data_IF_848586976884
#
_entry.id   IF_848586976884
#
_cell.length_a   1.000
_cell.length_b   1.000
_cell.length_c   1.000
_cell.angle_alpha   90.00
_cell.angle_beta   90.00
_cell.angle_gamma   90.00
#
_symmetry.space_group_name_H-M   'P 1'
#
loop_
_entity.id
_entity.type
_entity.pdbx_description
1 polymer ?
#
# COMPACT_ATOMS: atom_id res chain seq x y z
N UNK A 1 -18.66 -0.90 21.75
CA UNK A 1 -18.64 0.05 20.59
C UNK A 1 -16.88 0.50 21.04
N UNK A 2 -15.65 0.22 19.83
CA UNK A 2 -14.56 0.94 20.14
C UNK A 2 -14.60 1.54 19.18
N UNK A 3 -13.11 2.62 19.80
CA UNK A 3 -12.84 4.02 18.71
C UNK A 3 -11.14 2.92 17.82
N UNK A 4 -11.86 3.08 16.21
CA UNK A 4 -10.75 2.39 15.30
C UNK A 4 -10.01 3.73 14.46
N UNK A 5 -8.71 3.26 14.35
CA UNK A 5 -7.55 4.08 13.38
C UNK A 5 -7.39 3.12 12.43
N UNK A 6 -7.61 2.88 11.29
CA UNK A 6 -6.89 2.34 10.16
C UNK A 6 -5.54 3.24 9.38
N UNK A 7 -4.62 3.25 9.30
CA UNK A 7 -3.59 4.02 8.68
C UNK A 7 -3.36 3.22 7.12
N UNK A 8 -2.82 3.92 6.46
CA UNK A 8 -2.58 3.51 5.23
C UNK A 8 -1.30 4.23 4.80
N UNK A 9 -0.45 3.31 4.35
CA UNK A 9 1.05 4.10 4.40
C UNK A 9 1.62 3.83 2.86
N UNK A 10 1.33 5.14 1.66
CA UNK A 10 1.31 4.66 0.55
C UNK A 10 3.02 4.26 0.23
N UNK A 11 2.71 3.18 -1.28
CA UNK A 11 3.37 2.72 -1.34
C UNK A 11 4.68 1.81 -0.53
N UNK A 12 4.39 1.31 0.48
CA UNK A 12 5.19 0.91 1.55
C UNK A 12 5.58 -0.74 1.50
N UNK A 13 7.15 -1.39 1.26
CA UNK A 13 6.97 -2.82 1.51
C UNK A 13 7.06 -3.16 2.41
N UNK A 14 6.47 -4.42 2.76
CA UNK A 14 6.90 -4.94 3.69
C UNK A 14 8.33 -5.16 4.36
N UNK A 15 9.02 -5.45 2.93
CA UNK A 15 10.30 -5.98 2.98
C UNK A 15 11.10 -4.99 3.48
N UNK A 16 10.60 -3.16 3.29
CA UNK A 16 11.49 -2.52 3.56
C UNK A 16 11.20 -1.99 5.27
N UNK A 17 10.39 -2.35 5.78
CA UNK A 17 11.04 -2.76 7.24
C UNK A 17 11.37 -3.23 8.29
N UNK A 18 12.08 -2.71 8.95
CA UNK A 18 13.01 -3.27 9.84
C UNK A 18 12.60 -4.35 11.00
N UNK A 19 11.08 -3.71 11.47
CA UNK A 19 10.46 -5.85 11.85
C UNK A 19 9.90 -6.53 10.90
N UNK A 20 10.01 -6.48 10.11
CA UNK A 20 10.23 -7.23 8.88
C UNK A 20 11.48 -7.96 8.44
N UNK A 21 12.67 -7.48 8.72
CA UNK A 21 13.84 -8.18 8.45
C UNK A 21 14.92 -7.15 7.49
N UNK A 22 14.04 -6.17 7.29
CA UNK A 22 15.49 -4.66 6.49
C UNK A 22 16.09 -4.40 7.13
N UNK A 23 17.46 -4.14 6.40
CA UNK A 23 19.07 -4.74 6.64
C UNK A 23 18.99 -2.99 7.43
N UNK A 24 18.28 -2.00 7.10
CA UNK A 24 18.54 -0.92 7.53
C UNK A 24 17.48 -0.48 8.51
N UNK A 25 17.88 0.03 10.08
CA UNK A 25 16.69 0.05 11.28
C UNK A 25 15.88 1.72 10.58
N UNK A 26 15.25 1.43 9.68
CA UNK A 26 13.98 2.28 8.79
C UNK A 26 12.44 2.56 9.69
N UNK A 27 12.42 1.43 10.63
CA UNK A 27 11.07 1.59 11.56
C UNK A 27 11.10 1.22 12.91
N UNK A 28 11.58 1.76 13.63
CA UNK A 28 12.45 1.61 14.81
C UNK A 28 11.07 2.01 15.35
N UNK A 29 10.33 2.83 15.44
CA UNK A 29 8.94 3.14 16.76
C UNK A 29 7.29 2.20 16.11
N UNK A 30 7.63 1.51 14.84
CA UNK A 30 7.01 0.93 14.19
C UNK A 30 7.07 -0.69 15.06
N UNK A 31 8.67 -0.72 14.82
CA UNK A 31 9.15 -2.40 15.42
C UNK A 31 8.61 -2.49 17.18
N UNK A 32 8.53 -0.84 17.89
CA UNK A 32 8.42 -1.39 19.42
C UNK A 32 6.76 -1.67 19.32
N UNK A 33 6.12 -0.87 18.52
CA UNK A 33 4.78 -1.06 18.30
C UNK A 33 4.39 -2.28 17.98
N UNK A 34 5.19 -2.91 17.23
CA UNK A 34 5.05 -4.50 16.64
C UNK A 34 4.98 -5.35 17.19
N UNK A 35 6.53 -5.27 19.00
CA UNK A 35 6.28 -5.98 19.64
C UNK A 35 5.45 -6.18 20.71
N UNK A 36 4.05 -5.11 20.28
CA UNK A 36 2.92 -5.20 21.10
C UNK A 36 1.43 -5.41 20.67
N UNK A 37 1.67 -5.93 19.51
CA UNK A 37 0.24 -5.79 18.18
C UNK A 37 0.52 -7.15 17.69
N UNK A 38 -0.27 -7.56 16.87
CA UNK A 38 0.21 -8.76 15.86
C UNK A 38 0.72 -8.28 14.64
N UNK A 39 1.50 -9.16 14.45
CA UNK A 39 2.19 -8.23 13.15
C UNK A 39 1.72 -9.79 12.17
N UNK A 40 1.48 -9.63 11.29
CA UNK A 40 1.13 -10.48 9.75
C UNK A 40 2.22 -10.80 8.94
N UNK A 41 3.07 -11.44 8.75
CA UNK A 41 4.56 -11.66 8.06
C UNK A 41 3.66 -11.61 6.39
N UNK A 42 2.66 -11.88 6.23
CA UNK A 42 1.95 -12.33 4.83
C UNK A 42 1.31 -11.80 4.50
N UNK A 43 0.92 -10.35 4.64
CA UNK A 43 -0.40 -9.75 4.14
C UNK A 43 -0.19 -9.41 2.52
N UNK A 44 -1.27 -9.67 1.78
CA UNK A 44 -0.95 -9.11 0.07
C UNK A 44 -2.07 -7.91 -0.51
N UNK A 45 -1.58 -7.17 -1.09
CA UNK A 45 -2.51 -6.30 -1.56
C UNK A 45 -2.94 -7.19 -3.02
N UNK A 46 -3.84 -7.46 -2.98
CA UNK A 46 -4.07 -8.28 -4.52
C UNK A 46 -4.37 -7.93 -5.38
N UNK A 47 -4.73 -6.32 -5.70
CA UNK A 47 -5.24 -5.11 -6.44
C UNK A 47 -4.36 -3.65 -6.61
N UNK A 48 -3.43 -3.31 -7.23
CA UNK A 48 -2.19 -2.38 -7.17
C UNK A 48 -2.94 -1.54 -8.81
N UNK A 49 -2.81 -0.44 -8.89
CA UNK A 49 -1.82 0.41 -7.95
C UNK A 49 -3.50 1.20 -6.26
N UNK A 50 -2.80 2.48 -6.20
CA UNK A 50 -3.68 2.96 -5.12
C UNK A 50 -5.40 2.57 -5.21
N UNK A 51 -5.91 3.45 -6.37
CA UNK A 51 -7.18 3.12 -6.29
C UNK A 51 -7.70 1.79 -6.06
N UNK A 52 -7.89 0.57 -6.76
CA UNK A 52 -7.93 -0.38 -6.60
C UNK A 52 -7.67 -1.04 -5.11
N UNK A 53 -6.54 -1.04 -5.01
CA UNK A 53 -6.00 -1.37 -3.49
C UNK A 53 -6.81 -0.81 -2.13
N UNK A 54 -7.01 0.62 -2.36
CA UNK A 54 -7.79 1.53 -1.18
C UNK A 54 -9.30 0.74 -1.42
N UNK A 55 -9.76 0.68 -2.28
CA UNK A 55 -11.19 0.58 -3.03
C UNK A 55 -11.06 -1.11 -2.38
N UNK A 56 -10.34 -2.02 -2.39
CA UNK A 56 -10.64 -3.24 -1.64
C UNK A 56 -10.71 -3.08 -0.06
N UNK A 57 -9.94 -2.28 0.44
CA UNK A 57 -9.67 -2.35 1.96
C UNK A 57 -10.92 -1.60 2.53
N UNK A 58 -11.74 -0.30 1.53
CA UNK A 58 -12.79 -0.03 2.12
C UNK A 58 -14.35 -0.47 1.70
N UNK A 59 -13.82 -1.55 1.01
CA UNK A 59 -15.13 -2.33 0.74
C UNK A 59 -15.31 -3.85 0.86
N UNK A 60 -13.72 -4.73 1.24
CA UNK A 60 -13.74 -5.59 1.32
C UNK A 60 -14.33 -6.85 0.42
N UNK A 61 -13.91 -6.32 -0.82
CA UNK A 61 -14.29 -6.54 -2.36
C UNK A 61 -13.11 -7.17 -2.70
N UNK A 62 -13.31 -7.47 -3.88
CA UNK A 62 -12.32 -7.58 -5.19
C UNK A 62 -12.35 -6.88 -6.36
N UNK A 63 -11.20 -6.95 -6.88
CA UNK A 63 -11.93 -6.17 -8.58
C UNK A 63 -12.79 -6.33 -9.60
N UNK A 64 -13.64 -7.59 -9.33
CA UNK A 64 -14.41 -8.74 -9.71
C UNK A 64 -15.73 -7.88 -9.31
N UNK A 65 -15.86 -7.18 -8.49
CA UNK A 65 -17.00 -7.07 -7.48
C UNK A 65 -17.11 -5.44 -8.04
N UNK A 66 -16.17 -5.19 -7.55
CA UNK A 66 -15.86 -3.42 -7.10
C UNK A 66 -15.94 -2.79 -8.70
N UNK A 67 -15.18 -3.15 -9.55
CA UNK A 67 -15.09 -2.94 -10.74
C UNK A 67 -14.18 -1.52 -10.74
N UNK A 68 -13.29 -1.24 -9.98
CA UNK A 68 -11.87 -0.30 -9.77
C UNK A 68 -10.83 -1.29 -10.16
N UNK A 69 -9.97 -0.89 -10.97
CA UNK A 69 -8.91 -1.67 -11.41
C UNK A 69 -7.76 -0.98 -12.01
N UNK A 70 -8.00 0.63 -12.43
CA UNK A 70 -6.91 1.63 -12.09
C UNK A 70 -6.58 2.85 -11.69
N UNK A 71 -5.55 3.32 -11.87
CA UNK A 71 -5.90 4.54 -10.87
C UNK A 71 -6.38 5.51 -11.65
N UNK A 72 -7.02 6.44 -11.19
CA UNK A 72 -7.37 7.85 -11.90
C UNK A 72 -8.31 7.48 -13.40
N UNK A 73 -8.76 6.28 -13.42
CA UNK A 73 -10.06 5.56 -14.25
C UNK A 73 -11.15 6.03 -14.72
N UNK A 74 -12.32 6.45 -15.62
CA UNK A 74 -12.92 6.75 -15.84
C UNK A 74 -14.67 5.88 -15.04
N UNK A 75 -14.24 4.95 -14.61
CA UNK A 75 -15.35 4.35 -13.46
C UNK A 75 -15.71 4.75 -11.93
N UNK A 76 -16.21 5.35 -11.38
CA UNK A 76 -16.65 5.93 -9.85
C UNK A 76 -16.87 4.17 -9.51
N UNK A 77 -17.07 4.08 -8.45
CA UNK A 77 -17.53 3.18 -7.11
C UNK A 77 -18.84 2.88 -7.29
N UNK A 78 -19.78 2.10 -7.76
CA UNK A 78 -21.03 2.23 -7.64
C UNK A 78 -22.05 2.34 -6.53
N UNK A 79 -23.03 3.13 -6.38
CA UNK A 79 -23.62 3.86 -5.37
C UNK A 79 -23.93 2.49 -4.64
N UNK A 80 -24.61 1.35 -4.81
CA UNK A 80 -24.53 -0.12 -4.75
C UNK A 80 -23.76 -0.75 -3.47
N UNK A 81 -22.33 -0.41 -3.85
CA UNK A 81 -21.24 -1.19 -2.80
C UNK A 81 -21.23 0.05 -1.77
N UNK A 82 -21.50 -0.68 -0.50
CA UNK A 82 -20.71 0.27 0.21
C UNK A 82 -19.74 0.74 0.94
N UNK A 83 -19.11 1.92 1.39
CA UNK A 83 -17.84 1.70 2.37
C UNK A 83 -17.82 1.55 3.79
N UNK A 84 -16.41 1.40 4.34
CA UNK A 84 -16.68 0.88 5.53
C UNK A 84 -16.76 1.86 6.64
N UNK A 85 -16.37 2.94 6.10
CA UNK A 85 -16.68 4.51 6.77
C UNK A 85 -18.46 4.99 6.94
N UNK A 86 -19.28 4.32 5.55
CA UNK A 86 -20.42 4.81 5.45
C UNK A 86 -21.42 4.12 6.55
N UNK A 87 -20.93 2.12 6.61
CA UNK A 87 -21.04 1.32 7.62
C UNK A 87 -20.91 1.90 8.62
N UNK A 88 -20.03 2.41 9.37
CA UNK A 88 -19.60 2.62 10.50
C UNK A 88 -20.29 4.19 10.83
N UNK A 89 -20.82 4.61 10.09
CA UNK A 89 -21.43 6.02 10.16
C UNK A 89 -23.11 5.36 10.29
N UNK A 90 -23.41 4.92 9.50
CA UNK A 90 -24.77 4.36 9.63
C UNK A 90 -25.20 3.87 11.25
N UNK A 91 -24.20 3.17 11.67
CA UNK A 91 -24.25 2.44 12.88
C UNK A 91 -23.61 3.71 13.93
N UNK A 92 -23.67 4.76 13.49
CA UNK A 92 -23.38 5.68 14.61
C UNK A 92 -22.37 6.37 14.79
N UNK A 93 -21.51 5.98 14.34
CA UNK A 93 -19.93 5.95 14.66
C UNK A 93 -19.60 7.85 14.78
N UNK A 94 -18.41 8.54 14.90
CA UNK A 94 -18.11 9.43 14.08
C UNK A 94 -17.31 9.38 13.34
N UNK A 95 -16.62 9.80 12.43
CA UNK A 95 -16.09 9.61 11.14
C UNK A 95 -15.08 10.59 10.59
N UNK A 96 -13.83 10.61 10.95
CA UNK A 96 -12.91 11.56 10.23
C UNK A 96 -11.86 10.85 9.33
N UNK A 97 -11.20 11.72 8.33
CA UNK A 97 -9.99 11.36 7.01
C UNK A 97 -9.25 12.52 7.42
N UNK A 98 -8.05 11.67 7.19
CA UNK A 98 -6.72 12.64 6.76
C UNK A 98 -6.85 12.06 5.20
N UNK A 99 -6.56 12.71 4.13
CA UNK A 99 -6.99 11.70 3.26
C UNK A 99 -6.60 12.88 1.71
N UNK A 100 -6.50 12.44 0.75
CA UNK A 100 -6.36 13.38 -0.94
C UNK A 100 -6.75 12.29 -1.82
N UNK A 101 -7.17 10.93 -1.47
CA UNK A 101 -7.34 10.29 -2.47
C UNK A 101 -8.71 10.72 -2.93
N UNK A 102 -9.50 11.39 -2.41
CA UNK A 102 -11.36 11.72 -3.12
C UNK A 102 -12.03 11.12 -3.74
N UNK A 103 -12.72 11.20 -4.71
CA UNK A 103 -13.72 10.79 -5.29
C UNK A 103 -14.96 9.62 -4.19
N UNK A 104 -14.57 8.52 -4.45
CA UNK A 104 -15.66 7.51 -3.20
C UNK A 104 -14.69 7.32 -2.45
N UNK A 105 -13.90 7.85 -1.95
CA UNK A 105 -13.50 7.72 -0.49
C UNK A 105 -13.81 8.71 0.65
N UNK A 106 -14.43 9.80 -0.26
CA UNK A 106 -14.72 11.12 0.67
C UNK A 106 -16.09 10.42 1.57
N UNK A 107 -16.93 9.19 0.70
CA UNK A 107 -18.29 8.53 1.14
C UNK A 107 -18.19 8.31 2.82
N UNK A 108 -18.85 8.06 2.79
CA UNK A 108 -19.19 7.96 5.19
C UNK A 108 -18.39 9.42 6.12
N UNK A 109 -18.00 10.01 5.60
CA UNK A 109 -17.10 11.41 5.87
C UNK A 109 -18.32 12.09 5.63
N UNK A 110 -18.66 12.69 6.58
CA UNK A 110 -19.11 14.53 6.28
C UNK A 110 -17.82 15.71 6.21
N UNK A 111 -18.33 16.36 5.05
CA UNK A 111 -17.50 17.31 3.82
C UNK A 111 -16.31 17.46 4.92
N UNK A 112 -16.42 18.48 6.14
CA UNK A 112 -16.02 19.17 7.57
C UNK A 112 -15.49 18.03 7.90
N UNK A 113 -15.12 16.78 7.80
CA UNK A 113 -14.36 15.93 8.53
C UNK A 113 -13.58 15.10 7.77
N UNK A 114 -13.46 14.85 6.38
CA UNK A 114 -12.39 14.63 5.71
C UNK A 114 -11.60 15.36 4.92
N UNK A 115 -10.55 15.84 5.35
CA UNK A 115 -9.59 17.08 5.06
C UNK A 115 -8.57 16.41 4.55
N UNK A 116 -8.19 17.49 3.05
CA UNK A 116 -6.40 16.99 2.72
C UNK A 116 -5.17 18.10 3.17
N UNK A 117 -4.63 17.65 2.73
CA UNK A 117 -3.23 18.18 3.62
C UNK A 117 -2.47 18.58 2.22
N UNK A 118 -1.44 19.98 2.51
CA UNK A 118 -0.43 20.04 1.29
C UNK A 118 0.81 19.88 2.27
N UNK A 119 1.68 19.78 1.20
CA UNK A 119 2.97 19.73 1.50
C UNK A 119 3.71 20.19 0.06
N UNK A 120 5.39 20.31 0.96
CA UNK A 120 6.28 21.37 0.12
C UNK A 120 7.17 19.80 -0.72
N UNK A 121 7.53 19.90 -2.26
CA UNK A 121 8.08 18.61 -2.73
C UNK A 121 10.08 18.86 -3.26
N UNK A 122 9.64 20.46 -2.11
CA UNK A 122 11.24 21.03 -2.80
C UNK A 122 12.13 20.03 -2.38
N UNK A 123 13.47 19.85 -2.86
CA UNK A 123 14.57 18.76 -1.75
C UNK A 123 15.17 19.17 -0.95
N UNK A 124 14.45 18.21 0.17
CA UNK A 124 15.52 18.31 1.70
C UNK A 124 14.32 18.71 2.07
N UNK A 125 12.66 18.62 1.75
CA UNK A 125 11.94 19.62 2.47
C UNK A 125 11.08 18.81 2.25
N UNK A 126 10.71 17.52 1.75
CA UNK A 126 9.45 16.76 1.31
C UNK A 126 8.71 16.31 2.88
N UNK A 127 8.05 17.70 3.56
CA UNK A 127 7.61 17.09 5.01
C UNK A 127 5.81 16.52 4.79
N UNK A 128 5.41 15.62 3.96
CA UNK A 128 4.47 15.15 3.57
C UNK A 128 3.99 14.03 5.01
N UNK A 129 4.56 13.84 5.94
CA UNK A 129 3.59 13.35 6.77
C UNK A 129 3.74 13.84 8.21
N UNK A 130 4.64 15.05 8.20
CA UNK A 130 4.09 16.08 9.34
C UNK A 130 2.68 16.64 9.40
N UNK A 131 2.46 16.87 7.94
CA UNK A 131 0.76 17.67 6.85
C UNK A 131 -0.13 16.49 7.51
N UNK A 132 0.03 15.62 7.13
CA UNK A 132 -0.78 14.37 7.80
C UNK A 132 -1.06 14.12 9.27
N UNK A 133 -0.36 14.40 10.15
CA UNK A 133 -0.15 14.51 11.42
C UNK A 133 -1.14 16.17 11.97
N UNK A 134 -0.55 17.16 11.75
CA UNK A 134 -1.28 18.15 11.57
C UNK A 134 -2.91 18.21 11.39
N UNK A 135 -3.12 17.59 10.54
CA UNK A 135 -4.12 17.53 10.19
C UNK A 135 -5.45 16.32 10.71
N UNK A 136 -4.31 15.24 11.26
CA UNK A 136 -5.05 14.02 12.01
C UNK A 136 -5.59 14.33 13.51
N UNK A 137 -4.15 14.96 14.18
CA UNK A 137 -4.78 15.85 14.95
C UNK A 137 -5.73 16.23 15.64
N UNK A 138 -5.79 17.08 14.65
CA UNK A 138 -7.15 18.38 14.56
C UNK A 138 -8.55 17.26 14.49
N UNK A 139 -8.47 16.65 13.36
CA UNK A 139 -9.27 15.64 13.75
C UNK A 139 -9.89 14.71 14.48
N UNK A 140 -8.68 14.11 15.28
CA UNK A 140 -8.71 13.10 16.27
C UNK A 140 -9.09 13.59 17.66
N UNK A 141 -9.09 15.27 17.58
CA UNK A 141 -9.21 16.24 18.77
C UNK A 141 -10.49 16.14 18.67
N UNK A 142 -11.41 16.63 17.68
CA UNK A 142 -12.74 16.51 17.31
C UNK A 142 -13.58 15.51 17.37
N UNK A 143 -12.97 14.59 17.13
CA UNK A 143 -13.76 12.82 17.40
C UNK A 143 -13.90 12.36 18.97
N UNK A 144 -12.46 12.98 19.51
CA UNK A 144 -12.38 12.56 21.09
C UNK A 144 -13.70 13.65 21.54
N UNK A 145 -13.95 14.93 21.06
CA UNK A 145 -14.58 15.66 21.78
C UNK A 145 -16.55 15.02 21.88
N UNK A 146 -16.38 13.91 20.85
CA UNK A 146 -17.87 13.42 20.63
C UNK A 146 -17.94 12.79 21.77
N UNK A 147 -19.20 12.50 22.21
CA UNK A 147 -19.80 11.21 22.87
C UNK A 147 -20.38 10.00 21.99
N UNK A 148 -19.38 9.37 21.24
CA UNK A 148 -19.67 8.42 20.77
C UNK A 148 -18.08 7.41 20.09
N UNK A 149 -18.05 6.35 19.93
CA UNK A 149 -17.50 5.90 19.10
C UNK A 149 -16.93 6.22 17.93
N UNK A 150 -15.56 6.53 17.46
CA UNK A 150 -15.55 6.85 16.03
C UNK A 150 -14.45 6.07 15.50
N UNK A 151 -13.94 6.17 14.18
CA UNK A 151 -13.20 5.66 13.36
C UNK A 151 -12.45 7.26 12.36
N UNK A 152 -11.28 6.55 12.39
CA UNK A 152 -10.42 7.84 11.46
C UNK A 152 -9.86 6.76 10.50
N UNK A 153 -9.90 7.69 9.49
CA UNK A 153 -8.54 7.07 8.60
C UNK A 153 -7.33 7.92 8.16
N UNK A 154 -6.64 7.24 8.16
CA UNK A 154 -5.38 8.68 7.86
C UNK A 154 -4.21 8.10 6.83
N UNK A 155 -4.05 8.82 5.95
CA UNK A 155 -3.45 8.22 4.83
C UNK A 155 -1.74 9.09 4.39
N UNK A 156 -1.06 8.45 4.47
CA UNK A 156 0.19 8.89 4.59
C UNK A 156 1.44 8.20 3.33
N UNK A 157 1.46 10.19 2.63
CA UNK A 157 2.15 9.72 1.42
C UNK A 157 3.37 9.50 1.05
N UNK A 158 3.83 9.19 2.73
CA UNK A 158 5.37 8.86 2.66
C UNK A 158 5.72 7.27 3.15
N UNK A 159 6.13 6.49 1.80
CA UNK A 159 7.52 6.83 1.07
C UNK A 159 7.06 7.11 -0.79
N UNK A 160 5.50 7.42 -1.02
CA UNK A 160 5.69 7.39 -2.32
C UNK A 160 6.47 8.45 -2.56
N UNK A 161 7.11 8.09 -4.16
CA UNK A 161 7.94 9.02 -5.25
C UNK A 161 7.22 10.25 -5.16
N UNK A 162 8.33 11.95 -4.89
CA UNK A 162 9.13 11.89 -5.36
C UNK A 162 9.97 11.56 -3.75
N UNK A 163 10.99 10.79 -3.75
CA UNK A 163 12.01 10.43 -2.11
C UNK A 163 12.75 11.44 -2.00
N UNK A 164 12.21 12.44 -1.32
CA UNK A 164 13.00 14.23 -1.04
C UNK A 164 12.81 14.09 0.38
N UNK A 165 13.43 12.64 1.46
CA UNK A 165 12.91 13.18 3.26
C UNK A 165 13.57 14.52 3.44
N UNK A 166 13.33 15.14 4.86
CA UNK A 166 13.49 16.29 4.84
C UNK A 166 15.27 15.67 6.06
N UNK A 167 15.91 16.78 6.01
CA UNK A 167 17.27 16.94 6.89
C UNK A 167 16.71 16.69 8.44
N UNK A 168 16.98 15.93 9.10
CA UNK A 168 18.88 14.99 8.99
C UNK A 168 18.30 13.98 8.10
N UNK A 169 17.62 13.26 7.37
CA UNK A 169 16.63 11.54 7.50
C UNK A 169 17.95 11.89 5.79
N UNK A 170 17.43 12.36 5.19
CA UNK A 170 18.36 12.38 3.51
C UNK A 170 19.87 12.22 3.55
N UNK A 171 20.26 12.26 4.81
CA UNK A 171 22.15 11.21 4.70
C UNK A 171 21.81 10.51 5.91
N UNK A 172 20.67 9.79 5.79
CA UNK A 172 20.99 8.57 7.16
C UNK A 172 21.50 7.62 6.63
N UNK A 173 21.14 7.20 5.79
CA UNK A 173 21.36 5.71 4.82
C UNK A 173 22.47 6.12 3.80
N UNK A 174 23.34 6.96 3.23
CA UNK A 174 23.92 7.22 2.64
C UNK A 174 24.81 8.32 2.85
N UNK A 175 26.12 7.87 2.48
CA UNK A 175 27.52 8.73 2.96
C UNK A 175 28.60 9.10 1.78
N UNK A 176 27.98 8.69 0.27
CA UNK A 176 28.66 8.75 -0.91
C UNK A 176 28.18 10.05 -1.71
N UNK A 177 29.20 10.35 -2.82
CA UNK A 177 28.56 11.78 -3.73
C UNK A 177 27.23 10.91 -4.30
N UNK A 178 26.28 11.22 -4.35
CA UNK A 178 25.70 10.41 -5.59
C UNK A 178 24.87 11.72 -6.81
N UNK A 179 26.28 12.80 -7.21
CA UNK A 179 26.63 13.06 -8.14
C UNK A 179 27.86 12.75 -8.72
N UNK A 180 28.62 11.57 -8.85
CA UNK A 180 29.76 11.08 -8.90
C UNK A 180 29.69 11.32 -10.43
N UNK A 181 30.32 11.48 -11.17
CA UNK A 181 30.41 11.27 -12.78
C UNK A 181 30.91 10.34 -13.22
N UNK A 182 31.86 9.29 -12.67
CA UNK A 182 32.13 8.46 -12.71
C UNK A 182 31.21 7.14 -12.90
N UNK A 183 29.80 7.53 -11.58
CA UNK A 183 29.36 6.32 -11.31
C UNK A 183 28.03 6.44 -12.30
N UNK A 184 27.97 5.00 -12.87
CA UNK A 184 26.87 4.90 -14.09
C UNK A 184 26.12 4.10 -13.47
N UNK A 185 25.26 3.88 -12.52
CA UNK A 185 24.31 3.04 -11.91
C UNK A 185 22.88 3.49 -12.56
N UNK A 186 23.09 4.80 -13.16
CA UNK A 186 21.24 5.24 -13.23
C UNK A 186 21.35 5.25 -14.77
N UNK A 187 22.51 5.11 -15.34
CA UNK A 187 22.13 5.29 -16.73
C UNK A 187 21.18 4.60 -17.97
N UNK A 188 20.72 3.23 -17.18
CA UNK A 188 19.79 2.43 -17.74
C UNK A 188 18.37 3.08 -16.99
N UNK A 189 18.11 3.72 -15.38
CA UNK A 189 16.73 4.22 -15.28
C UNK A 189 16.66 5.64 -16.66
N UNK A 190 17.57 6.48 -16.37
CA UNK A 190 17.60 7.75 -17.44
C UNK A 190 17.03 7.42 -19.16
N UNK A 191 17.55 5.89 -19.60
CA UNK A 191 17.00 5.49 -20.49
C UNK A 191 15.54 4.82 -21.33
N UNK A 192 15.15 4.55 -19.43
CA UNK A 192 13.77 4.14 -19.80
C UNK A 192 12.60 4.82 -20.23
N UNK A 193 11.81 5.08 -21.13
CA UNK A 193 10.25 5.55 -21.28
C UNK A 193 9.74 4.86 -21.18
N UNK A 194 8.39 5.81 -20.32
CA UNK A 194 8.41 7.12 -20.81
C UNK A 194 8.80 7.70 -19.19
N UNK A 195 9.50 7.56 -18.78
CA UNK A 195 9.72 8.30 -16.88
C UNK A 195 10.93 9.04 -16.56
N UNK A 196 11.76 8.89 -17.78
CA UNK A 196 13.18 9.78 -17.76
C UNK A 196 12.62 10.75 -17.78
N UNK A 197 11.69 11.84 -18.17
CA UNK A 197 11.64 12.92 -17.81
C UNK A 197 11.14 13.56 -16.48
N UNK A 198 10.27 12.95 -15.36
CA UNK A 198 9.88 12.25 -14.67
C UNK A 198 10.79 12.09 -13.44
N UNK A 199 11.88 11.19 -13.61
CA UNK A 199 13.23 11.33 -12.61
C UNK A 199 14.07 12.36 -12.78
N UNK A 200 14.19 12.47 -14.12
CA UNK A 200 15.31 14.00 -14.13
C UNK A 200 14.44 15.44 -13.47
N UNK A 201 13.17 15.41 -12.95
CA UNK A 201 13.06 16.67 -12.19
C UNK A 201 13.12 16.05 -11.09
N UNK A 202 12.90 15.12 -10.68
CA UNK A 202 13.56 15.20 -8.68
C UNK A 202 14.76 14.73 -8.46
N UNK A 203 15.13 13.83 -9.40
CA UNK A 203 16.17 12.87 -9.07
C UNK A 203 17.69 14.08 -9.39
N UNK A 204 17.74 14.90 -8.63
CA UNK A 204 18.95 15.76 -9.14
C UNK A 204 19.20 16.64 -7.12
N UNK A 205 20.09 17.01 -7.36
CA UNK A 205 21.12 17.86 -6.26
C UNK A 205 20.98 19.24 -6.64
N UNK A 206 19.95 20.42 -6.35
CA UNK A 206 20.65 21.58 -6.15
C UNK A 206 22.47 21.60 -6.26
N UNK A 207 23.05 22.57 -7.42
CA UNK A 207 24.32 23.24 -7.54
C UNK A 207 24.46 24.11 -6.29
N UNK A 208 25.56 23.61 -5.02
CA UNK A 208 25.71 24.32 -3.89
C UNK A 208 26.10 25.69 -4.02
N UNK A 209 26.36 26.29 -5.30
CA UNK A 209 27.16 27.34 -5.60
C UNK A 209 26.02 28.35 -6.19
N UNK A 210 25.15 27.63 -6.46
CA UNK A 210 23.98 28.23 -7.26
C UNK A 210 22.70 27.73 -7.40
N UNK A 211 22.15 27.30 -5.59
CA UNK A 211 21.39 26.51 -4.86
C UNK A 211 19.76 27.20 -5.72
N UNK A 212 19.61 28.37 -6.04
CA UNK A 212 18.15 28.52 -6.84
C UNK A 212 18.06 28.24 -8.12
N UNK A 213 19.56 27.68 -9.00
CA UNK A 213 19.10 28.24 -10.23
C UNK A 213 19.13 26.54 -10.84
N UNK A 214 17.36 26.46 -10.84
CA UNK A 214 16.68 24.84 -11.56
C UNK A 214 17.63 24.54 -12.68
N UNK A 215 18.46 24.98 -13.40
CA UNK A 215 18.71 24.85 -14.96
C UNK A 215 20.73 24.61 -14.28
N UNK A 216 20.97 24.22 -13.16
CA UNK A 216 22.19 23.88 -12.54
C UNK A 216 22.46 22.68 -11.74
N UNK A 217 21.06 21.87 -12.17
CA UNK A 217 20.81 20.57 -11.15
C UNK A 217 21.97 19.73 -11.34
N UNK A 218 22.71 18.95 -10.44
CA UNK A 218 23.42 17.47 -10.63
C UNK A 218 22.44 16.26 -10.50
N UNK A 219 22.33 15.49 -11.53
CA UNK A 219 21.11 14.38 -11.79
C UNK A 219 22.73 13.66 -10.88
N UNK A 220 21.23 12.54 -9.72
CA UNK A 220 21.88 11.50 -9.51
C UNK A 220 22.57 10.69 -10.31
N UNK A 221 23.41 9.52 -9.98
CA UNK A 221 23.54 8.94 -10.88
C UNK A 221 24.42 7.59 -9.93
N UNK A 222 24.41 7.73 -8.88
CA UNK A 222 24.77 6.56 -7.71
C UNK A 222 22.49 6.27 -7.57
N UNK A 223 22.49 4.62 -7.89
CA UNK A 223 21.38 4.15 -7.64
C UNK A 223 21.21 4.32 -5.99
N UNK A 224 22.38 3.53 -5.46
CA UNK A 224 22.00 3.45 -4.13
C UNK A 224 21.82 4.58 -3.07
N UNK A 225 21.78 5.59 -3.96
CA UNK A 225 21.47 6.98 -3.21
C UNK A 225 20.33 7.24 -3.07
N UNK A 226 19.41 6.89 -4.39
CA UNK A 226 17.87 6.32 -4.59
C UNK A 226 17.07 5.78 -3.69
N UNK A 227 17.73 4.74 -3.34
CA UNK A 227 17.41 3.52 -2.73
C UNK A 227 17.44 3.88 -1.26
N UNK A 228 18.27 4.75 -0.94
CA UNK A 228 18.61 5.12 0.39
C UNK A 228 17.27 6.23 0.99
N UNK A 229 17.09 7.17 -0.18
CA UNK A 229 16.43 8.04 -0.13
C UNK A 229 14.75 7.58 0.09
N UNK A 230 14.54 6.15 -0.39
CA UNK A 230 12.80 5.85 -0.03
C UNK A 230 13.58 5.47 1.63
N UNK A 231 14.31 4.60 2.20
CA UNK A 231 14.53 4.06 3.10
C UNK A 231 14.79 5.48 4.37
N UNK A 232 15.03 6.27 3.83
CA UNK A 232 15.28 7.73 4.66
C UNK A 232 13.87 8.18 4.86
N UNK A 233 12.89 8.11 3.60
CA UNK A 233 11.57 8.38 3.73
C UNK A 233 11.16 8.09 4.65
N UNK A 234 10.94 6.69 4.53
CA UNK A 234 10.15 5.69 5.45
C UNK A 234 10.76 5.78 6.81
N UNK A 235 11.74 6.13 7.07
CA UNK A 235 12.50 6.26 8.67
C UNK A 235 12.20 7.72 9.15
N UNK A 236 11.66 9.08 8.47
CA UNK A 236 11.13 10.21 8.66
C UNK A 236 9.55 9.67 8.60
N UNK A 237 8.94 9.01 8.27
CA UNK A 237 7.36 9.03 8.32
C UNK A 237 7.22 8.23 9.46
N UNK A 238 8.04 7.00 10.23
CA UNK A 238 8.48 6.29 11.34
C UNK A 238 8.86 7.26 12.25
N UNK A 239 9.13 8.21 12.57
CA UNK A 239 9.33 9.21 13.08
C UNK A 239 8.24 10.62 13.69
N UNK A 240 7.72 10.31 12.37
CA UNK A 240 6.51 11.14 12.76
C UNK A 240 4.76 10.70 12.59
N UNK A 241 5.06 8.83 12.81
CA UNK A 241 4.23 8.07 13.92
C UNK A 241 4.47 8.37 15.06
N UNK A 242 5.81 7.96 15.49
CA UNK A 242 6.20 7.95 16.71
C UNK A 242 5.38 9.21 17.52
N UNK A 243 5.24 10.77 16.72
CA UNK A 243 4.59 11.48 17.61
C UNK A 243 2.74 11.59 17.59
N UNK A 244 2.45 10.54 16.90
CA UNK A 244 0.88 10.51 16.89
C UNK A 244 0.83 9.15 17.48
N UNK A 245 1.76 8.29 17.77
CA UNK A 245 1.34 7.67 19.16
C UNK A 245 1.63 7.92 20.06
N UNK A 246 2.63 8.52 19.86
CA UNK A 246 2.79 9.69 21.75
C UNK A 246 1.70 10.60 21.67
N UNK A 247 0.81 11.10 20.68
CA UNK A 247 -0.31 12.24 21.46
C UNK A 247 -1.62 10.88 21.63
N UNK A 248 -1.40 9.95 21.14
CA UNK A 248 -2.38 9.23 21.13
C UNK A 248 -2.50 8.30 22.81
N UNK A 249 -1.43 8.05 23.39
CA UNK A 249 -0.54 7.96 24.78
C UNK A 249 -1.42 8.78 25.49
N UNK A 250 -0.60 9.33 25.05
CA UNK A 250 -0.87 11.30 26.12
C UNK A 250 -2.33 11.41 26.56
N UNK A 251 -3.64 11.06 25.52
CA UNK A 251 -4.79 10.92 25.24
C UNK A 251 -5.63 9.80 25.91
N UNK A 252 -4.72 9.01 26.57
CA UNK A 252 -5.02 7.23 27.07
C UNK A 252 -5.96 7.01 25.63
N UNK A 253 -5.85 7.09 24.18
CA UNK A 253 -6.47 6.48 23.14
C UNK A 253 -5.90 5.44 22.82
N UNK A 254 -4.09 5.24 22.89
CA UNK A 254 -3.12 4.23 22.19
C UNK A 254 -3.75 2.57 22.54
N UNK A 255 -4.44 2.24 23.99
CA UNK A 255 -4.03 1.73 24.58
C UNK A 255 -6.06 0.89 24.67
N UNK A 256 -6.94 1.60 24.42
CA UNK A 256 -8.26 1.62 23.98
C UNK A 256 -9.00 1.64 22.64
N UNK A 257 -8.10 1.85 21.52
CA UNK A 257 -8.27 1.78 20.04
C UNK A 257 -7.67 0.88 19.48
N UNK A 258 -8.63 0.15 18.88
CA UNK A 258 -8.27 -0.86 17.83
C UNK A 258 -6.94 -0.07 16.42
N UNK A 259 -5.90 -0.25 16.39
CA UNK A 259 -4.76 0.68 15.44
C UNK A 259 -4.65 -0.47 14.47
N UNK A 260 -5.14 -0.56 13.27
CA UNK A 260 -4.55 -1.17 11.88
C UNK A 260 -3.40 -0.09 11.49
N UNK A 261 -2.50 -0.73 10.96
CA UNK A 261 -1.27 0.13 9.94
C UNK A 261 -0.95 -0.86 9.09
N UNK A 262 -1.46 -0.47 7.58
CA UNK A 262 -1.03 -1.08 6.51
C UNK A 262 -0.25 -0.07 5.13
N UNK A 263 -0.19 -0.87 4.35
CA UNK A 263 -0.28 -0.09 3.01
C UNK A 263 -0.88 -0.68 1.64
N UNK A 264 -1.23 0.07 0.63
CA UNK A 264 -1.86 -0.42 -0.15
C UNK A 264 -1.50 -0.86 -1.36
N UNK A 265 0.14 -0.25 -1.43
CA UNK A 265 0.85 -1.63 -2.43
C UNK A 265 2.06 -1.24 -1.84
N UNK A 266 3.65 -1.90 -2.67
CA UNK A 266 4.88 -1.08 -2.19
C UNK A 266 5.24 -0.49 -3.34
N UNK A 267 6.54 -0.77 -4.36
CA UNK A 267 7.37 0.03 -4.95
C UNK A 267 8.63 -0.62 -5.68
N UNK A 268 8.38 -1.08 -7.08
CA UNK A 268 9.69 -0.95 -7.10
C UNK A 268 10.61 -0.16 -7.21
N UNK A 269 11.68 -0.73 -6.77
CA UNK A 269 13.00 0.16 -6.50
C UNK A 269 14.13 0.18 -7.79
N UNK A 270 14.63 -1.11 -8.09
CA UNK A 270 15.74 -1.26 -9.13
C UNK A 270 15.42 -3.01 -9.61
N UNK A 271 14.79 -3.74 -8.81
CA UNK A 271 14.25 -5.03 -9.26
C UNK A 271 13.65 -4.65 -10.35
N UNK A 272 13.85 -6.54 -11.55
CA UNK A 272 12.99 -6.33 -12.47
C UNK A 272 13.11 -5.58 -13.57
N UNK A 273 13.86 -4.46 -13.60
CA UNK A 273 13.87 -3.83 -14.72
C UNK A 273 12.95 -2.27 -14.68
N UNK A 274 11.90 -2.68 -13.55
CA UNK A 274 10.49 -1.94 -13.39
C UNK A 274 11.65 -0.43 -12.10
N UNK A 275 11.70 0.45 -12.78
CA UNK A 275 12.50 1.47 -11.97
C UNK A 275 11.46 2.74 -11.50
N UNK A 276 11.39 2.12 -9.84
CA UNK A 276 11.02 3.33 -9.03
C UNK A 276 9.98 3.86 -9.26
N UNK A 277 9.03 2.71 -9.25
CA UNK A 277 7.49 2.95 -9.71
C UNK A 277 6.65 1.76 -9.03
N UNK A 278 5.58 1.52 -9.00
CA UNK A 278 4.41 0.52 -8.63
C UNK A 278 3.91 -0.08 -9.37
N UNK A 279 5.03 -0.83 -10.31
CA UNK A 279 4.47 -2.12 -11.39
C UNK A 279 4.81 -3.29 -10.91
N UNK A 280 3.82 -4.53 -11.61
CA UNK A 280 4.22 -5.76 -11.77
C UNK A 280 3.74 -6.42 -10.47
N UNK A 281 3.59 -7.59 -10.21
CA UNK A 281 2.79 -8.15 -9.43
C UNK A 281 3.88 -8.89 -8.65
N UNK A 282 4.92 -8.31 -8.44
CA UNK A 282 5.92 -9.12 -7.34
C UNK A 282 5.75 -8.58 -6.28
N UNK A 283 6.44 -9.69 -5.05
CA UNK A 283 7.03 -9.31 -3.82
C UNK A 283 6.71 -7.52 -3.31
N UNK A 284 7.65 -7.11 -3.97
CA UNK A 284 8.11 -5.68 -3.72
C UNK A 284 6.85 -4.95 -4.07
N UNK A 285 5.92 -5.25 -5.02
CA UNK A 285 4.39 -4.00 -5.10
C UNK A 285 3.49 -4.82 -4.42
N UNK A 286 3.05 -6.11 -4.25
CA UNK A 286 2.06 -6.76 -3.40
C UNK A 286 2.01 -7.14 -1.74
N UNK A 287 3.13 -7.72 -1.63
CA UNK A 287 3.72 -7.62 -0.48
C UNK A 287 3.70 -6.61 0.84
N UNK A 288 2.41 -6.22 2.00
CA UNK A 288 2.55 -5.31 2.10
C UNK A 288 2.92 -5.20 3.76
N UNK A 289 2.91 -4.23 4.74
CA UNK A 289 2.27 -5.04 5.93
C UNK A 289 1.09 -4.61 6.70
N UNK A 290 0.92 -5.75 7.57
CA UNK A 290 0.16 -5.30 8.71
C UNK A 290 0.08 -5.51 9.89
N UNK A 291 0.11 -4.60 10.52
CA UNK A 291 0.38 -4.49 12.02
C UNK A 291 -1.13 -4.12 12.10
N UNK A 292 -1.57 -4.75 14.11
CA UNK A 292 -2.67 -4.80 14.15
C UNK A 292 -2.48 -5.03 15.65
N UNK A 293 -2.75 -3.52 16.55
CA UNK A 293 -2.72 -2.89 17.80
C UNK A 293 -4.02 -3.07 18.08
N UNK A 294 -4.14 -3.63 19.66
CA UNK A 294 -5.46 -3.73 20.45
C UNK A 294 -4.98 -4.51 21.53
N UNK A 295 -4.61 -3.75 22.33
CA UNK A 295 -4.08 -4.59 23.50
C UNK A 295 -4.92 -4.96 24.91
N UNK A 296 -6.26 -4.38 24.32
CA UNK A 296 -7.34 -4.69 25.24
C UNK A 296 -8.48 -6.05 24.46
N UNK A 297 -7.91 -6.63 23.60
CA UNK A 297 -8.08 -7.80 23.13
C UNK A 297 -7.43 -9.10 22.80
N UNK A 298 -6.02 -8.05 23.00
CA UNK A 298 -4.70 -8.87 22.03
C UNK A 298 -3.78 -8.81 23.31
N UNK A 299 -3.17 -9.47 24.20
CA UNK A 299 -2.36 -9.20 25.30
C UNK A 299 -1.16 -8.93 25.30
N UNK A 300 -0.76 -9.81 23.99
CA UNK A 300 0.85 -9.87 24.16
C UNK A 300 1.24 -9.70 22.28
N UNK A 301 2.49 -9.08 21.63
CA UNK A 301 2.93 -9.61 20.81
C UNK A 301 2.75 -10.49 20.06
N UNK A 302 2.89 -10.64 18.89
CA UNK A 302 2.50 -11.85 18.07
C UNK A 302 2.92 -11.87 16.54
N UNK A 303 3.18 -13.11 16.34
CA UNK A 303 3.81 -12.87 14.21
C UNK A 303 3.08 -14.34 13.96
N UNK A 304 2.05 -13.68 12.87
CA UNK A 304 1.29 -14.97 12.24
C UNK A 304 1.75 -14.64 10.62
N UNK A 305 2.00 -16.09 10.24
CA UNK A 305 2.76 -16.39 9.24
C UNK A 305 1.93 -17.01 7.50
N UNK A 306 0.72 -17.23 8.25
CA UNK A 306 -0.92 -17.20 7.06
C UNK A 306 -0.98 -16.24 6.15
N UNK A 307 -1.16 -16.80 4.76
CA UNK A 307 -1.56 -15.84 3.68
C UNK A 307 -2.69 -14.80 4.06
N UNK A 308 -2.83 -13.79 4.44
CA UNK A 308 -4.18 -12.78 4.40
C UNK A 308 -3.80 -11.63 3.62
N UNK A 309 -5.06 -11.09 3.78
CA UNK A 309 -5.09 -9.84 1.92
C UNK A 309 -5.56 -8.18 2.71
N UNK A 310 -5.38 -7.21 1.79
CA UNK A 310 -5.96 -6.41 2.13
C UNK A 310 -7.61 -6.29 2.10
N UNK A 311 -8.45 -7.31 1.08
CA UNK A 311 -9.81 -7.57 1.60
C UNK A 311 -10.22 -7.79 2.62
N UNK A 312 -9.42 -8.82 3.58
CA UNK A 312 -9.60 -9.11 5.01
C UNK A 312 -9.75 -7.53 5.73
N UNK A 313 -9.30 -6.88 5.58
CA UNK A 313 -9.18 -5.28 6.62
C UNK A 313 -10.82 -4.87 7.00
N UNK A 314 -11.92 -4.39 5.94
CA UNK A 314 -13.26 -4.01 6.49
C UNK A 314 -13.92 -5.17 6.88
N UNK A 315 -14.03 -6.25 7.04
CA UNK A 315 -14.34 -7.79 7.71
C UNK A 315 -13.75 -7.48 8.93
N UNK A 316 -12.73 -7.33 9.51
CA UNK A 316 -11.82 -7.03 10.32
C UNK A 316 -12.56 -5.84 11.18
N UNK A 317 -12.67 -4.84 10.66
CA UNK A 317 -12.91 -3.75 11.38
C UNK A 317 -14.24 -3.70 11.97
N UNK A 318 -15.83 -3.91 10.93
CA UNK A 318 -16.54 -4.37 11.52
C UNK A 318 -17.41 -5.36 12.54
N UNK A 319 -16.56 -6.60 12.25
CA UNK A 319 -16.38 -7.46 13.73
C UNK A 319 -15.85 -6.73 14.60
N UNK A 320 -14.73 -6.41 15.19
CA UNK A 320 -14.07 -5.57 16.03
C UNK A 320 -15.48 -4.01 16.55
N UNK A 321 -15.84 -3.76 15.15
CA UNK A 321 -17.29 -2.83 16.20
C UNK A 321 -18.52 -3.49 16.35
N UNK A 322 -18.31 -4.86 16.33
CA UNK A 322 -19.81 -5.68 16.69
C UNK A 322 -20.44 -5.45 15.52
N UNK A 323 -19.95 -5.51 14.80
CA UNK A 323 -20.96 -5.41 13.06
C UNK A 323 -20.68 -6.62 11.94
N UNK A 324 -20.71 -7.69 12.75
CA UNK A 324 -20.05 -8.59 11.74
C UNK A 324 -21.50 -9.14 10.87
N UNK A 325 -22.82 -9.10 11.06
CA UNK A 325 -23.49 -9.46 10.36
C UNK A 325 -23.79 -8.24 8.99
N UNK A 326 -23.06 -7.14 9.55
CA UNK A 326 -23.29 -6.43 8.46
C UNK A 326 -22.12 -6.93 7.26
N UNK A 327 -21.15 -7.47 7.40
CA UNK A 327 -20.00 -8.01 6.55
C UNK A 327 -20.61 -8.53 5.46
N UNK A 328 -21.86 -9.90 6.20
CA UNK A 328 -22.54 -10.77 5.66
C UNK A 328 -23.49 -9.97 4.72
N UNK A 329 -24.19 -9.39 5.46
CA UNK A 329 -25.14 -8.49 4.48
C UNK A 329 -24.94 -7.80 3.26
N UNK A 330 -23.43 -7.16 3.32
CA UNK A 330 -23.01 -6.43 2.16
C UNK A 330 -21.88 -6.95 0.68
N UNK A 331 -22.34 -8.58 1.60
CA UNK A 331 -21.31 -9.69 0.76
C UNK A 331 -19.80 -9.26 0.93
N UNK A 332 -18.54 -9.09 1.63
CA UNK A 332 -17.95 -8.90 1.81
C UNK A 332 -17.12 -9.88 1.57
N UNK A 333 -16.01 -10.00 0.96
CA UNK A 333 -15.25 -11.34 0.17
C UNK A 333 -14.22 -11.89 1.25
N UNK A 334 -13.87 -10.75 1.86
CA UNK A 334 -12.54 -10.82 3.03
C UNK A 334 -13.12 -11.42 4.18
N UNK A 335 -12.37 -11.76 5.09
CA UNK A 335 -12.53 -12.83 6.09
C UNK A 335 -12.07 -12.09 7.47
N UNK A 336 -12.55 -11.68 8.72
CA UNK A 336 -12.12 -11.14 9.58
C UNK A 336 -11.07 -11.81 10.51
N UNK A 337 -10.09 -11.36 10.30
CA UNK A 337 -8.65 -11.67 11.18
C UNK A 337 -8.79 -11.49 12.47
N UNK A 338 -9.77 -11.67 13.23
CA UNK A 338 -10.29 -11.68 14.34
C UNK A 338 -9.80 -12.70 15.46
N UNK A 339 -10.30 -13.56 15.03
CA UNK A 339 -10.46 -15.25 15.43
C UNK A 339 -8.52 -15.77 15.30
N UNK A 340 -7.81 -15.01 14.20
CA UNK A 340 -6.53 -15.42 14.22
C UNK A 340 -5.30 -15.12 14.97
N UNK A 341 -6.17 -13.43 15.50
CA UNK A 341 -5.41 -13.04 16.25
C UNK A 341 -5.37 -13.23 17.75
N UNK A 342 -6.70 -13.58 18.11
CA UNK A 342 -7.34 -13.94 19.58
C UNK A 342 -6.64 -15.39 19.61
N UNK A 343 -6.74 -16.15 18.51
CA UNK A 343 -6.13 -17.75 19.16
C UNK A 343 -4.66 -17.72 18.93
N UNK A 344 -3.91 -17.09 18.23
CA UNK A 344 -2.36 -16.92 17.58
C UNK A 344 -2.04 -17.83 16.73
N UNK A 345 -3.11 -18.14 15.80
CA UNK A 345 -2.96 -19.23 14.88
C UNK A 345 -3.45 -18.74 13.65
N UNK A 346 -2.89 -19.57 12.92
CA UNK A 346 -2.77 -19.27 11.39
C UNK A 346 -3.91 -20.17 10.46
N UNK A 347 -4.71 -20.95 11.86
CA UNK A 347 -5.90 -21.66 10.57
C UNK A 347 -6.99 -20.97 10.38
N UNK A 348 -7.33 -21.09 9.21
CA UNK A 348 -8.34 -20.20 8.44
C UNK A 348 -7.92 -19.34 7.59
N UNK A 349 -6.31 -19.09 7.56
CA UNK A 349 -5.88 -18.18 6.22
C UNK A 349 -6.14 -18.57 5.08
N UNK A 350 -6.01 -17.66 4.07
CA UNK A 350 -6.35 -17.92 2.66
C UNK A 350 -5.36 -19.19 2.26
N UNK A 351 -5.59 -19.49 1.12
CA UNK A 351 -4.83 -20.70 0.56
C UNK A 351 -4.47 -20.50 -0.37
N UNK A 352 -5.26 -19.04 -1.40
CA UNK A 352 -4.94 -18.61 -2.85
C UNK A 352 -5.17 -16.75 -2.83
N UNK A 353 -4.57 -16.43 -3.39
CA UNK A 353 -5.38 -14.82 -3.64
C UNK A 353 -4.72 -14.83 -5.23
N UNK A 354 -6.25 -14.15 -5.87
CA UNK A 354 -5.85 -13.80 -6.90
C UNK A 354 -5.49 -11.90 -7.42
N UNK A 355 -4.78 -11.83 -7.90
CA UNK A 355 -3.66 -10.60 -8.15
C UNK A 355 -4.26 -9.90 -9.72
N UNK A 356 -4.13 -8.75 -9.82
CA UNK A 356 -4.47 -7.77 -10.72
C UNK A 356 -3.29 -6.61 -10.77
N UNK A 357 -3.23 -5.88 -11.93
CA UNK A 357 -2.36 -4.95 -12.07
C UNK A 357 -3.06 -4.45 -13.79
N UNK A 358 -3.50 -3.30 -13.59
CA UNK A 358 -4.11 -2.86 -14.82
C UNK A 358 -3.84 -0.88 -14.95
N UNK A 359 -2.97 -0.88 -14.46
CA UNK A 359 -2.11 0.84 -14.24
C UNK A 359 -1.48 1.03 -15.55
N UNK A 360 0.25 0.54 -15.17
CA UNK A 360 0.82 0.89 -16.61
C UNK A 360 1.28 -0.51 -17.34
N UNK A 361 0.62 -2.02 -16.75
CA UNK A 361 0.90 -3.44 -17.27
C UNK A 361 -0.59 -3.83 -17.18
N UNK A 362 -0.68 -4.76 -17.78
CA UNK A 362 -2.30 -5.48 -17.79
C UNK A 362 -2.10 -6.49 -17.19
N UNK A 363 -1.49 -7.76 -16.02
CA UNK A 363 -1.40 -8.58 -15.80
C UNK A 363 -2.30 -9.12 -14.85
N UNK A 364 -2.48 -10.60 -14.97
CA UNK A 364 -2.95 -11.64 -13.48
C UNK A 364 -2.21 -12.04 -12.50
N UNK A 365 -2.60 -12.40 -11.67
CA UNK A 365 -1.63 -13.50 -10.45
C UNK A 365 -2.48 -14.18 -9.97
N UNK A 366 -1.48 -15.63 -9.83
CA UNK A 366 -2.13 -16.09 -8.54
C UNK A 366 -1.08 -16.57 -7.36
N UNK A 367 -1.73 -16.04 -6.97
CA UNK A 367 -0.21 -16.84 -5.33
C UNK A 367 -0.77 -17.56 -4.46
N UNK A 368 0.13 -18.24 -4.06
CA UNK A 368 -0.57 -19.03 -2.78
C UNK A 368 0.65 -18.83 -1.45
N UNK A 369 0.84 -19.90 -0.50
CA UNK A 369 2.15 -19.33 0.34
C UNK A 369 3.69 -20.12 -0.37
N UNK A 370 3.50 -20.70 -1.48
CA UNK A 370 4.72 -20.89 -1.78
C UNK A 370 4.74 -20.61 -3.30
N UNK A 371 3.86 -20.38 -4.27
CA UNK A 371 3.72 -20.40 -5.35
C UNK A 371 3.44 -19.12 -5.84
N UNK A 372 3.87 -18.09 -6.92
CA UNK A 372 3.23 -17.18 -7.82
C UNK A 372 3.20 -17.33 -9.05
N UNK A 373 2.07 -17.49 -9.77
CA UNK A 373 2.09 -17.52 -11.02
C UNK A 373 1.64 -15.98 -11.69
N UNK A 374 2.29 -15.34 -12.43
CA UNK A 374 1.96 -13.38 -13.21
C UNK A 374 1.34 -13.89 -14.88
N UNK A 375 0.34 -14.00 -15.17
CA UNK A 375 -0.03 -13.99 -16.86
C UNK A 375 0.03 -12.39 -16.98
N UNK A 376 0.33 -12.40 -18.34
CA UNK A 376 -0.03 -11.06 -19.44
C UNK A 376 -1.30 -11.51 -19.99
N UNK A 377 -1.88 -10.36 -19.96
CA UNK A 377 -3.31 -10.43 -20.11
C UNK A 377 -3.57 -9.62 -21.65
N UNK A 378 -3.09 -8.91 -22.51
CA UNK A 378 -2.97 -8.05 -23.67
C UNK A 378 -2.82 -6.75 -23.29
N UNK A 379 -2.21 -5.92 -23.89
CA UNK A 379 -2.14 -4.47 -23.58
C UNK A 379 -0.81 -3.91 -22.61
N UNK A 380 0.03 -4.66 -22.27
CA UNK A 380 1.34 -3.92 -21.56
C UNK A 380 2.18 -3.12 -22.62
N UNK A 381 2.91 -2.33 -22.33
CA UNK A 381 3.78 -1.57 -23.20
C UNK A 381 4.69 -2.29 -23.32
N UNK A 382 5.38 -2.61 -24.73
CA UNK A 382 6.59 -3.22 -24.92
C UNK A 382 7.84 -2.66 -24.51
N UNK A 383 7.88 -1.21 -23.63
CA UNK A 383 8.99 -0.79 -23.14
C UNK A 383 8.90 -1.59 -21.78
N UNK A 384 8.06 -2.22 -21.14
CA UNK A 384 8.22 -2.85 -19.98
C UNK A 384 8.61 -4.24 -20.53
N UNK A 385 9.76 -4.85 -20.54
CA UNK A 385 10.20 -6.02 -21.38
C UNK A 385 9.67 -7.15 -20.02
N UNK A 386 9.03 -7.08 -19.78
CA UNK A 386 8.15 -8.47 -18.81
C UNK A 386 8.13 -9.54 -19.44
N UNK A 387 7.85 -11.08 -18.71
CA UNK A 387 7.65 -11.95 -19.75
C UNK A 387 6.08 -12.20 -19.43
N UNK A 388 5.63 -13.12 -21.04
CA UNK A 388 4.25 -12.80 -20.58
C UNK A 388 3.66 -14.18 -19.83
N UNK A 389 4.57 -14.57 -18.80
CA UNK A 389 4.69 -15.66 -18.52
C UNK A 389 5.54 -16.02 -17.60
N UNK A 390 5.15 -15.46 -15.74
CA UNK A 390 5.88 -15.96 -15.08
C UNK A 390 5.49 -16.81 -13.91
N UNK A 391 6.54 -17.26 -13.22
CA UNK A 391 6.67 -18.69 -12.21
C UNK A 391 7.64 -18.71 -11.44
N UNK A 392 7.38 -17.97 -9.68
CA UNK A 392 8.66 -18.18 -8.81
C UNK A 392 7.84 -19.28 -7.72
N UNK A 393 8.89 -19.45 -7.42
CA UNK A 393 9.01 -20.22 -5.75
C UNK A 393 8.95 -19.46 -4.70
N UNK A 394 7.78 -18.66 -4.00
CA UNK A 394 7.98 -17.92 -3.29
C UNK A 394 8.99 -18.51 -1.82
N UNK A 395 8.86 -19.53 -1.62
CA UNK A 395 10.18 -19.96 -0.28
C UNK A 395 11.49 -20.00 -0.54
N UNK A 396 12.01 -20.18 -1.81
CA UNK A 396 13.47 -20.88 -2.36
C UNK A 396 14.08 -19.64 -3.17
N UNK A 397 12.82 -18.51 -3.76
CA UNK A 397 13.31 -17.47 -4.30
C UNK A 397 12.55 -16.21 -3.92
N UNK A 398 12.70 -15.61 -2.88
CA UNK A 398 11.74 -14.19 -2.45
C UNK A 398 11.21 -13.44 -2.56
N UNK A 399 12.92 -13.05 -3.67
CA UNK A 399 13.16 -11.81 -4.25
C UNK A 399 12.64 -12.32 -6.01
N UNK A 400 11.82 -13.34 -5.97
CA UNK A 400 11.50 -13.92 -7.68
C UNK A 400 12.68 -13.39 -8.81
N UNK A 401 13.46 -13.50 -9.05
CA UNK A 401 14.62 -13.45 -9.67
C UNK A 401 14.97 -14.54 -10.80
N UNK A 402 14.12 -15.58 -10.43
CA UNK A 402 14.29 -16.83 -11.66
C UNK A 402 12.91 -17.51 -11.34
N UNK A 403 12.34 -17.12 -13.15
CA UNK A 403 11.53 -17.32 -13.62
C UNK A 403 11.37 -18.97 -13.91
N UNK A 404 10.36 -19.42 -13.47
CA UNK A 404 10.33 -21.18 -13.77
C UNK A 404 9.51 -21.80 -14.42
N UNK A 405 8.57 -20.57 -14.93
CA UNK A 405 7.79 -20.93 -16.18
C UNK A 405 7.52 -22.06 -17.19
N UNK A 406 9.09 -22.16 -17.61
CA UNK A 406 9.58 -22.94 -18.81
C UNK A 406 10.14 -24.14 -17.89
N UNK A 407 10.78 -24.20 -16.94
CA UNK A 407 11.00 -25.66 -16.04
C UNK A 407 9.91 -26.50 -15.98
N UNK A 408 8.79 -25.99 -14.91
CA UNK A 408 7.54 -26.54 -14.32
C UNK A 408 6.23 -26.47 -14.60
N UNK A 409 6.17 -26.49 -16.25
CA UNK A 409 5.12 -26.30 -16.50
C UNK A 409 3.81 -27.36 -16.01
N UNK A 410 3.72 -28.75 -15.35
CA UNK A 410 2.89 -29.02 -14.37
C UNK A 410 2.60 -28.23 -13.76
N UNK A 411 3.21 -27.43 -13.07
CA UNK A 411 3.10 -25.93 -11.52
C UNK A 411 1.85 -25.08 -12.55
N UNK A 412 2.49 -24.22 -13.33
CA UNK A 412 2.08 -23.19 -14.42
C UNK A 412 0.80 -24.05 -14.78
N UNK A 413 0.64 -25.06 -14.93
CA UNK A 413 -0.88 -25.24 -15.64
C UNK A 413 -1.67 -25.63 -14.75
N UNK A 414 -1.61 -26.19 -13.69
CA UNK A 414 -2.25 -26.51 -11.86
C UNK A 414 -2.92 -24.98 -11.28
N UNK A 415 -2.02 -24.15 -11.54
CA UNK A 415 -1.94 -22.53 -10.92
C UNK A 415 -2.78 -21.38 -11.96
N UNK A 416 -2.47 -21.72 -13.05
CA UNK A 416 -3.17 -21.54 -14.52
C UNK A 416 -5.01 -21.70 -14.53
N UNK A 417 -4.92 -22.99 -13.96
CA UNK A 417 -6.45 -23.87 -13.98
C UNK A 417 -6.88 -23.30 -13.23
N UNK A 418 -6.82 -23.19 -11.97
CA UNK A 418 -6.89 -22.71 -10.25
C UNK A 418 -7.34 -21.36 -10.70
N UNK A 419 -6.26 -20.19 -10.78
CA UNK A 419 -7.34 -18.78 -11.45
C UNK A 419 -8.16 -18.72 -12.31
N UNK A 420 -8.08 -19.78 -13.90
CA UNK A 420 -9.23 -19.59 -14.57
C UNK A 420 -10.74 -20.13 -13.60
N UNK A 421 -10.26 -20.91 -13.32
CA UNK A 421 -11.72 -21.15 -12.52
C UNK A 421 -12.43 -20.47 -11.27
N UNK A 422 -11.28 -20.00 -10.58
CA UNK A 422 -11.82 -18.75 -9.66
C UNK A 422 -12.51 -17.91 -10.88
N UNK A 423 -11.63 -17.42 -11.91
CA UNK A 423 -12.13 -16.15 -12.54
C UNK A 423 -13.75 -16.37 -13.08
N UNK A 424 -13.70 -17.73 -13.77
CA UNK A 424 -15.05 -17.83 -14.00
C UNK A 424 -16.20 -17.53 -13.11
N UNK A 425 -15.79 -18.33 -11.81
CA UNK A 425 -16.79 -18.51 -10.75
C UNK A 425 -17.08 -17.42 -10.48
N UNK A 426 -16.43 -16.13 -10.31
CA UNK A 426 -16.75 -14.77 -9.87
C UNK A 426 -17.40 -14.39 -10.84
N UNK A 427 -17.73 -14.34 -12.11
CA UNK A 427 -17.91 -13.52 -13.16
C UNK A 427 -19.65 -14.22 -13.14
N UNK A 428 -19.49 -15.68 -12.98
CA UNK A 428 -20.90 -15.90 -12.60
C UNK A 428 -21.72 -15.78 -11.40
N UNK A 429 -20.82 -15.11 -10.71
CA UNK A 429 -21.21 -15.23 -9.55
C UNK A 429 -22.01 -13.95 -9.17
N UNK A 430 -20.58 -12.98 -9.85
CA UNK A 430 -21.23 -11.04 -9.81
C UNK A 430 -21.99 -11.00 -11.03
N UNK A 431 -21.75 -11.82 -12.15
CA UNK A 431 -22.83 -11.14 -13.44
C UNK A 431 -21.96 -9.63 -13.94
N UNK A 432 -20.81 -9.95 -13.52
CA UNK A 432 -20.17 -8.49 -14.30
C UNK A 432 -19.33 -8.84 -15.32
N UNK A 433 -18.75 -7.74 -15.90
CA UNK A 433 -17.89 -8.21 -17.27
C UNK A 433 -16.35 -8.06 -16.02
N UNK A 434 -15.61 -8.69 -17.06
CA UNK A 434 -14.35 -8.64 -16.34
C UNK A 434 -13.61 -7.70 -16.50
N UNK A 435 -13.17 -6.76 -15.54
CA UNK A 435 -12.94 -5.34 -15.54
C UNK A 435 -11.44 -4.98 -16.48
N UNK A 436 -10.94 -6.33 -16.46
CA UNK A 436 -8.73 -6.30 -17.27
C UNK A 436 -9.71 -6.21 -18.61
N UNK A 437 -10.74 -6.41 -19.32
CA UNK A 437 -11.48 -6.24 -20.53
C UNK A 437 -12.00 -5.00 -20.97
N UNK A 438 -12.54 -4.34 -20.06
CA UNK A 438 -13.37 -3.26 -20.25
C UNK A 438 -12.47 -1.95 -20.17
N UNK A 439 -12.18 -2.02 -19.36
CA UNK A 439 -10.73 -0.72 -18.87
C UNK A 439 -9.62 -0.90 -19.46
N UNK A 440 -8.77 0.19 -20.58
CA UNK A 440 -7.63 0.10 -20.82
C UNK A 440 -6.57 0.52 -19.99
N UNK A 441 -5.27 0.54 -20.17
CA UNK A 441 -4.31 0.83 -19.28
C UNK A 441 -4.43 2.01 -19.00
N UNK A 442 -4.63 2.70 -17.85
CA UNK A 442 -4.67 4.27 -17.75
C UNK A 442 -3.01 4.66 -17.11
N UNK A 443 -2.67 5.46 -17.92
CA UNK A 443 -0.78 5.62 -17.85
C UNK A 443 -1.03 6.64 -17.21
N UNK A 444 -2.11 7.10 -15.94
CA UNK A 444 -1.65 8.13 -15.03
C UNK A 444 -1.08 9.40 -15.51
N UNK A 445 -1.75 9.60 -16.85
CA UNK A 445 -1.48 10.81 -17.33
C UNK A 445 -1.49 12.12 -16.62
N UNK A 446 0.08 12.37 -16.04
CA UNK A 446 0.28 13.52 -15.98
C UNK A 446 -0.27 14.78 -16.70
N UNK A 447 -1.77 15.05 -16.24
CA UNK A 447 -2.63 16.01 -17.43
C UNK A 447 -3.71 16.43 -16.17
N UNK A 448 -4.36 15.90 -15.48
CA UNK A 448 -5.51 16.06 -14.60
C UNK A 448 -5.07 16.97 -13.31
N UNK A 449 -4.79 18.12 -14.28
CA UNK A 449 -4.67 19.27 -12.82
C UNK A 449 -6.51 19.46 -12.40
N UNK A 450 -6.24 19.36 -11.23
CA UNK A 450 -7.82 19.42 -10.66
C UNK A 450 -7.25 19.98 -9.28
#
# INVERSE_FOLDING_TARGET
MRNIILISLDTLRASSMSCYGHHNLTTPHLDALAERATLFEKCISPHIPTHPAHTTIFTGKDVLSHQIITQGGTLDLSDDIKTVPELLREAGYFTVAADNLRRWFQRGFPETHYRGYQWDNSYRNARKAEAVNETAIELLDLAQAQDKPWFAFLHYWDPHTPYLPPLPFERMFYSGDECDPNNRSMDAVYAHEPFTDYFRQWMCTPDPTDPENIAKKRLWRDRRYVNAQYDASIAYMDACLAQLFRYLQDCGQLEETLLIITADHGEELDEHELWYDHHGLYETNCHVPLIVHCPALISDGQRLGGLVRLTDIAPTVLDYAGLTAIAERENMEGSSLRSLMENGSDAGTTEAIYLTECGWMKKRGWQTQKWKLIVETGGTPAVYNTPDLELYDLEEDPDEVYNLAEEADIVVARLKGDMEAFLEHRLAETGLPDPTRVEDINKGRSGDKT
#
